data_IF_577970373638
#
_entry.id   IF_577970373638
#
_cell.length_a   1.000
_cell.length_b   1.000
_cell.length_c   1.000
_cell.angle_alpha   90.00
_cell.angle_beta   90.00
_cell.angle_gamma   90.00
#
_symmetry.space_group_name_H-M   'P 1'
#
loop_
_entity.id
_entity.type
_entity.pdbx_description
1 polymer ?
#
# COMPACT_ATOMS: atom_id res chain seq x y z
N UNK A 1 12.34 -33.69 44.10
CA UNK A 1 13.36 -32.95 42.93
C UNK A 1 12.41 -32.74 41.96
N UNK A 2 11.45 -31.24 41.50
CA UNK A 2 10.81 -31.24 40.25
C UNK A 2 10.42 -29.96 40.34
N UNK A 3 11.27 -28.51 40.52
CA UNK A 3 10.97 -27.37 40.24
C UNK A 3 11.66 -26.79 39.38
N UNK A 4 12.66 -27.12 38.75
CA UNK A 4 13.59 -26.55 37.84
C UNK A 4 13.26 -27.00 36.34
N UNK A 5 12.62 -27.80 36.18
CA UNK A 5 11.89 -28.39 35.14
C UNK A 5 10.75 -27.63 34.68
N UNK A 6 10.24 -27.24 35.29
CA UNK A 6 8.62 -26.00 34.80
C UNK A 6 8.95 -24.89 34.46
N UNK A 7 10.86 -24.09 35.62
CA UNK A 7 10.60 -23.05 35.25
C UNK A 7 11.79 -23.02 33.70
N UNK A 8 12.64 -23.87 33.34
CA UNK A 8 12.46 -23.81 32.01
C UNK A 8 11.77 -24.13 30.81
N UNK A 9 10.97 -24.79 30.95
CA UNK A 9 9.43 -24.48 29.57
C UNK A 9 9.02 -23.03 29.54
N UNK A 10 8.65 -22.68 30.95
CA UNK A 10 8.41 -21.08 31.09
C UNK A 10 9.28 -19.74 30.64
N UNK A 11 10.81 -20.08 29.96
CA UNK A 11 11.38 -19.51 30.23
C UNK A 11 11.59 -19.63 28.71
N UNK A 12 11.60 -20.79 28.18
CA UNK A 12 11.99 -21.21 26.42
C UNK A 12 10.41 -20.37 25.42
N UNK A 13 9.36 -20.58 26.64
CA UNK A 13 7.98 -20.15 25.82
C UNK A 13 8.09 -18.40 25.84
N UNK A 14 8.49 -17.83 26.64
CA UNK A 14 8.79 -16.44 26.56
C UNK A 14 9.60 -15.90 25.29
N UNK A 15 10.84 -16.98 25.41
CA UNK A 15 11.83 -16.61 24.41
C UNK A 15 11.10 -16.60 22.97
N UNK A 16 10.14 -17.99 22.94
CA UNK A 16 9.49 -18.29 21.51
C UNK A 16 8.32 -17.25 20.99
N UNK A 17 7.76 -16.61 22.40
CA UNK A 17 6.46 -15.68 21.65
C UNK A 17 7.26 -14.12 21.26
N UNK A 18 8.56 -14.23 21.90
CA UNK A 18 9.19 -12.68 21.60
C UNK A 18 10.02 -13.02 20.22
N UNK A 19 10.06 -14.12 19.92
CA UNK A 19 11.22 -14.51 18.46
C UNK A 19 10.24 -14.23 17.45
N UNK A 20 8.62 -14.45 17.88
CA UNK A 20 7.37 -14.03 17.33
C UNK A 20 7.09 -12.37 16.42
N UNK A 21 8.64 -11.89 16.26
CA UNK A 21 8.34 -10.42 16.05
C UNK A 21 7.08 -10.02 15.25
N UNK A 22 6.39 -9.31 15.59
CA UNK A 22 5.51 -8.59 14.94
C UNK A 22 5.54 -8.39 13.09
N UNK A 23 5.06 -9.25 12.59
CA UNK A 23 5.54 -9.33 10.98
C UNK A 23 4.68 -7.95 11.08
N UNK A 24 4.83 -7.28 10.45
CA UNK A 24 4.85 -5.57 10.13
C UNK A 24 4.39 -5.98 8.55
N UNK A 25 3.21 -6.85 8.27
CA UNK A 25 2.46 -6.65 7.36
C UNK A 25 2.46 -5.37 6.84
N UNK A 26 3.31 -4.58 5.60
CA UNK A 26 2.86 -3.68 5.46
C UNK A 26 1.93 -3.69 4.41
N UNK A 27 0.81 -3.22 5.15
CA UNK A 27 -0.43 -2.78 4.63
C UNK A 27 -0.38 -2.25 3.45
N UNK A 28 -1.01 -2.99 2.42
CA UNK A 28 -1.28 -3.17 0.88
C UNK A 28 -1.42 -1.43 1.11
N UNK A 29 0.03 -0.85 0.87
CA UNK A 29 -0.06 0.76 0.92
C UNK A 29 -0.97 1.16 -0.54
N UNK A 30 -2.26 1.41 -0.55
CA UNK A 30 -3.42 2.18 -1.46
C UNK A 30 -3.07 3.03 -2.19
N UNK A 31 -2.74 2.88 -3.56
CA UNK A 31 -2.16 4.10 -4.16
C UNK A 31 -3.64 5.13 -3.95
N UNK A 32 -2.92 6.30 -4.18
CA UNK A 32 -4.15 7.43 -3.92
C UNK A 32 -4.36 8.62 -5.19
N UNK A 33 -6.06 8.55 -5.78
CA UNK A 33 -6.33 9.44 -6.62
C UNK A 33 -5.91 10.93 -6.50
N UNK A 34 -4.97 11.27 -7.81
CA UNK A 34 -4.39 12.62 -7.90
C UNK A 34 -5.72 13.39 -8.83
N UNK A 35 -5.97 14.69 -7.94
CA UNK A 35 -6.74 15.37 -9.17
C UNK A 35 -5.64 16.27 -10.23
N UNK A 36 -5.96 16.15 -11.31
CA UNK A 36 -5.73 16.98 -12.51
C UNK A 36 -6.08 18.02 -13.01
N UNK A 37 -5.67 18.88 -13.59
CA UNK A 37 -6.55 19.89 -14.07
C UNK A 37 -7.53 19.41 -14.96
N UNK A 38 -6.74 18.84 -16.02
CA UNK A 38 -7.80 18.11 -17.23
C UNK A 38 -6.88 17.12 -18.10
N UNK A 39 -7.89 15.76 -17.99
CA UNK A 39 -7.47 14.66 -18.89
C UNK A 39 -8.59 13.90 -19.83
N UNK A 40 -8.30 13.66 -20.56
CA UNK A 40 -8.76 12.76 -21.79
C UNK A 40 -8.54 10.94 -21.47
N UNK A 41 -9.49 10.57 -20.90
CA UNK A 41 -9.79 9.03 -21.08
C UNK A 41 -9.22 8.32 -21.90
N UNK A 42 -8.34 7.11 -22.02
CA UNK A 42 -8.16 6.30 -23.17
C UNK A 42 -7.43 6.95 -24.32
N UNK A 43 -6.78 8.70 -23.99
CA UNK A 43 -6.19 9.35 -24.70
C UNK A 43 -4.04 9.41 -24.43
N UNK A 44 -3.39 9.58 -24.90
CA UNK A 44 -2.11 10.22 -24.11
C UNK A 44 -1.84 10.57 -22.62
N UNK A 45 -3.14 11.01 -22.32
CA UNK A 45 -3.03 11.79 -21.06
C UNK A 45 -3.21 10.47 -19.91
N UNK A 46 -3.26 9.00 -20.43
CA UNK A 46 -3.16 7.87 -19.82
C UNK A 46 -1.98 7.75 -19.48
N UNK A 47 -1.05 7.90 -20.30
CA UNK A 47 0.70 8.18 -20.26
C UNK A 47 1.02 8.64 -19.34
N UNK A 48 0.54 9.61 -19.22
CA UNK A 48 0.97 10.98 -18.27
C UNK A 48 0.37 10.58 -16.75
N UNK A 49 -0.58 10.27 -16.52
CA UNK A 49 -1.08 9.33 -15.38
C UNK A 49 -0.29 8.53 -14.77
N UNK A 50 0.19 6.97 -16.09
CA UNK A 50 0.67 6.21 -15.78
C UNK A 50 2.26 6.15 -14.63
N UNK A 51 2.94 7.31 -15.47
CA UNK A 51 4.46 8.12 -15.22
C UNK A 51 4.00 8.83 -13.50
N UNK A 52 3.14 9.44 -13.22
CA UNK A 52 2.66 9.87 -12.16
C UNK A 52 2.27 9.36 -11.59
N UNK A 53 1.26 8.18 -11.26
CA UNK A 53 1.39 7.18 -10.20
C UNK A 53 2.48 6.41 -10.38
N UNK A 54 3.76 6.05 -11.08
CA UNK A 54 4.80 5.01 -11.11
C UNK A 54 6.00 5.69 -10.17
N UNK A 55 6.47 6.91 -9.19
CA UNK A 55 7.15 7.06 -8.62
C UNK A 55 8.24 6.35 -7.89
N UNK A 56 9.16 6.43 -8.23
CA UNK A 56 10.18 4.99 -7.41
C UNK A 56 10.26 4.96 -6.29
N UNK A 57 9.43 4.84 -5.92
CA UNK A 57 9.38 5.10 -4.13
C UNK A 57 7.70 4.68 -3.66
N UNK A 58 7.02 4.35 -4.68
CA UNK A 58 5.74 4.11 -4.39
C UNK A 58 5.26 2.55 -5.09
N UNK A 59 4.50 1.67 -4.49
CA UNK A 59 4.25 0.91 -5.25
C UNK A 59 3.37 0.48 -6.28
N UNK A 60 2.87 1.52 -6.82
CA UNK A 60 1.88 1.48 -7.37
C UNK A 60 2.23 1.30 -8.98
N UNK A 61 1.19 0.26 -9.77
CA UNK A 61 1.13 -0.33 -11.33
C UNK A 61 1.26 0.36 -12.29
N UNK A 62 1.29 1.98 -11.88
CA UNK A 62 0.21 2.74 -13.15
C UNK A 62 -0.61 3.74 -12.33
N UNK A 63 -1.36 4.50 -13.54
CA UNK A 63 -2.37 4.76 -13.50
C UNK A 63 -3.17 5.37 -14.72
N UNK A 64 -4.26 5.32 -14.92
CA UNK A 64 -4.80 6.36 -15.93
C UNK A 64 -6.40 7.34 -15.30
N UNK A 65 -6.33 8.29 -16.80
CA UNK A 65 -7.54 9.08 -16.46
C UNK A 65 -8.63 8.68 -16.39
N UNK A 66 -9.68 9.28 -15.37
CA UNK A 66 -10.77 8.93 -14.54
C UNK A 66 -11.27 10.12 -14.41
N UNK A 67 -12.87 10.24 -14.82
CA UNK A 67 -13.70 11.70 -14.55
C UNK A 67 -14.53 10.97 -14.18
N UNK A 68 -14.61 11.64 -12.94
CA UNK A 68 -15.77 11.61 -11.25
C UNK A 68 -16.64 12.99 -11.22
N UNK A 69 -17.88 12.36 -11.60
CA UNK A 69 -19.06 13.22 -11.91
C UNK A 69 -18.50 14.37 -13.21
N UNK A 70 -19.66 15.45 -13.08
CA UNK A 70 -19.97 16.45 -13.66
C UNK A 70 -19.74 17.70 -13.64
N UNK A 71 -19.44 18.15 -12.52
CA UNK A 71 -18.66 19.53 -11.40
C UNK A 71 -17.11 19.36 -11.44
N UNK A 72 -16.56 20.54 -12.11
CA UNK A 72 -15.05 20.58 -12.08
C UNK A 72 -14.90 20.71 -10.45
N UNK A 73 -13.32 20.37 -10.16
CA UNK A 73 -12.41 19.76 -10.51
C UNK A 73 -13.48 17.72 -10.42
N UNK A 74 -13.39 17.55 -11.75
CA UNK A 74 -13.32 16.13 -11.62
C UNK A 74 -12.73 15.37 -12.65
N UNK A 75 -11.28 15.92 -12.74
CA UNK A 75 -10.40 14.88 -13.67
C UNK A 75 -9.71 14.41 -12.81
N UNK A 76 -9.08 13.46 -12.66
CA UNK A 76 -7.99 12.46 -11.98
C UNK A 76 -7.14 11.57 -12.61
N UNK A 77 -6.40 11.36 -11.89
CA UNK A 77 -5.33 10.29 -12.22
C UNK A 77 -5.71 8.95 -11.24
N UNK A 78 -6.72 8.23 -11.57
CA UNK A 78 -6.81 6.71 -10.76
C UNK A 78 -5.54 5.82 -10.84
N UNK A 79 -5.09 5.83 -9.69
CA UNK A 79 -3.38 5.25 -9.54
C UNK A 79 -3.51 3.71 -8.94
N UNK A 80 -2.89 2.69 -9.71
CA UNK A 80 -3.53 0.97 -9.59
C UNK A 80 -2.68 0.61 -8.55
N UNK A 81 -2.68 -0.45 -7.65
CA UNK A 81 -2.48 -1.18 -6.35
C UNK A 81 -1.89 -2.76 -7.05
#
# INVERSE_FOLDING_TARGET
>A
MGKSSSLLFSILLVMLIASTGLVQVNGLKCCTDTHIGSCIPGSSDDSKCDELCKPKENPCKGGHCKIIGNKPPNHFCHCLC
#
